data_IF_970507209019
#
_entry.id   IF_970507209019
#
_cell.length_a   1.000
_cell.length_b   1.000
_cell.length_c   1.000
_cell.angle_alpha   90.00
_cell.angle_beta   90.00
_cell.angle_gamma   90.00
#
_symmetry.space_group_name_H-M   'P 1'
#
loop_
_entity.id
_entity.type
_entity.pdbx_description
1 polymer ?
#
# COMPACT_ATOMS: atom_id res chain seq x y z
N UNK A 1 -6.57 11.76 0.98
CA UNK A 1 -6.67 12.24 2.43
C UNK A 1 -7.10 11.10 3.17
N UNK A 2 -6.33 10.86 4.03
CA UNK A 2 -7.00 9.62 5.11
C UNK A 2 -7.91 9.42 5.86
N UNK A 3 -9.11 8.78 5.48
CA UNK A 3 -9.89 8.17 5.76
C UNK A 3 -10.18 8.32 7.54
N UNK A 4 -11.54 8.97 8.77
CA UNK A 4 -11.07 8.63 9.92
C UNK A 4 -10.65 7.72 10.76
N UNK A 5 -10.51 6.78 10.16
CA UNK A 5 -10.59 5.43 10.35
C UNK A 5 -8.79 5.08 10.36
N UNK A 6 -8.22 5.35 9.09
CA UNK A 6 -6.63 5.27 9.00
C UNK A 6 -5.98 6.33 9.99
N UNK A 7 -6.29 7.43 9.91
CA UNK A 7 -5.92 8.55 11.32
C UNK A 7 -5.84 7.86 12.73
N UNK A 8 -7.23 7.31 12.81
CA UNK A 8 -6.99 6.72 14.34
C UNK A 8 -6.27 5.64 14.35
N UNK A 9 -5.56 4.86 13.18
CA UNK A 9 -5.16 3.71 13.35
C UNK A 9 -3.61 4.56 13.21
N UNK A 10 -3.26 5.06 12.46
CA UNK A 10 -1.61 6.00 12.43
C UNK A 10 -1.78 6.86 14.21
N UNK A 11 -2.45 7.77 14.26
CA UNK A 11 -2.49 8.17 15.62
C UNK A 11 -2.16 6.75 17.10
N UNK A 12 -2.76 6.15 16.92
CA UNK A 12 -2.68 4.86 17.83
C UNK A 12 -1.40 4.08 18.06
N UNK A 13 -0.93 4.02 16.99
CA UNK A 13 0.38 3.63 16.37
C UNK A 13 1.75 4.35 16.36
N UNK A 14 1.57 5.88 16.03
CA UNK A 14 2.40 6.90 16.22
C UNK A 14 2.55 6.86 18.35
N UNK A 15 1.57 6.88 18.83
CA UNK A 15 2.02 7.02 20.13
C UNK A 15 2.05 5.98 20.95
N UNK A 16 1.75 5.09 20.46
CA UNK A 16 1.96 3.64 21.26
C UNK A 16 3.35 2.99 21.40
N UNK A 17 4.00 3.92 20.08
CA UNK A 17 5.80 3.69 19.60
C UNK A 17 6.24 4.79 20.24
N UNK A 18 6.20 6.08 20.34
CA UNK A 18 6.45 6.89 21.25
C UNK A 18 6.70 6.26 22.53
N UNK A 19 5.22 5.96 23.70
CA UNK A 19 5.44 5.72 24.57
C UNK A 19 6.43 3.92 25.09
N UNK A 20 6.72 3.14 24.10
CA UNK A 20 7.56 2.37 23.99
C UNK A 20 8.95 2.84 23.73
N UNK A 21 9.07 3.52 22.48
CA UNK A 21 10.73 3.85 21.84
C UNK A 21 10.43 5.67 21.47
N UNK A 22 10.40 6.19 22.94
CA UNK A 22 10.74 7.94 22.24
C UNK A 22 11.10 8.42 21.58
N UNK A 23 12.98 8.30 21.45
CA UNK A 23 13.45 8.91 20.82
C UNK A 23 13.83 7.74 19.03
N UNK A 24 12.62 7.03 18.69
CA UNK A 24 12.11 6.30 17.68
C UNK A 24 11.00 6.28 17.05
N UNK A 25 10.00 7.11 17.44
CA UNK A 25 9.17 7.55 16.39
C UNK A 25 8.73 8.82 16.67
N UNK A 26 7.94 9.01 15.19
CA UNK A 26 8.38 10.66 15.13
C UNK A 26 7.02 11.08 15.92
N UNK A 27 7.12 12.28 16.46
CA UNK A 27 6.03 13.00 17.08
C UNK A 27 4.84 13.03 16.32
N UNK A 28 3.63 12.84 16.93
CA UNK A 28 2.31 12.69 15.99
C UNK A 28 2.00 14.29 16.10
N UNK A 29 1.53 14.65 15.09
CA UNK A 29 1.18 15.67 14.08
C UNK A 29 0.10 15.47 13.27
N UNK A 30 -0.80 15.95 12.89
CA UNK A 30 -1.78 15.89 11.45
C UNK A 30 -1.26 15.76 10.54
N UNK A 31 -0.33 16.36 10.12
CA UNK A 31 0.28 15.47 9.13
C UNK A 31 1.21 14.40 8.95
N UNK A 32 1.60 14.49 9.50
CA UNK A 32 2.71 12.92 9.91
C UNK A 32 1.61 11.77 10.15
N UNK A 33 0.22 12.05 10.56
CA UNK A 33 -0.78 11.30 11.30
C UNK A 33 -1.76 10.62 9.76
N UNK A 34 -1.71 11.81 8.86
CA UNK A 34 -2.22 11.72 7.59
C UNK A 34 -0.97 10.81 6.61
N UNK A 35 -0.04 11.30 7.12
CA UNK A 35 0.91 10.63 6.20
C UNK A 35 0.81 9.23 6.22
N UNK A 36 1.27 8.79 7.70
CA UNK A 36 1.40 7.63 8.37
C UNK A 36 -0.12 6.61 7.85
N UNK A 37 -1.19 7.31 8.07
CA UNK A 37 -2.74 6.91 7.44
C UNK A 37 -2.82 6.14 6.23
N UNK A 38 -2.65 6.85 4.96
CA UNK A 38 -2.47 6.36 4.17
C UNK A 38 -1.46 5.14 3.78
N UNK A 39 -0.19 5.60 4.22
CA UNK A 39 1.03 4.14 3.55
C UNK A 39 0.37 2.90 4.95
N UNK A 40 0.06 3.15 6.25
CA UNK A 40 -0.66 1.48 6.61
C UNK A 40 -2.30 1.20 6.38
N UNK A 41 -2.53 1.99 5.66
CA UNK A 41 -3.90 1.77 4.94
C UNK A 41 -4.12 0.81 3.38
N UNK A 42 -2.40 0.97 2.86
CA UNK A 42 -1.77 -0.07 1.96
C UNK A 42 -1.63 -1.27 2.66
N UNK A 43 -1.53 -1.71 3.45
CA UNK A 43 -1.34 -3.06 4.20
C UNK A 43 -2.97 -3.43 4.80
N UNK A 44 -3.78 -4.44 3.88
CA UNK A 44 -4.61 -4.99 4.63
C UNK A 44 -4.30 -6.19 5.41
N UNK A 45 -4.20 -5.75 6.63
CA UNK A 45 -3.74 -6.62 8.10
C UNK A 45 -4.99 -5.80 9.21
N UNK A 46 -5.92 -6.56 10.13
CA UNK A 46 -6.33 -5.80 11.44
C UNK A 46 -6.05 -5.09 12.11
N UNK A 47 -6.93 -4.05 12.67
CA UNK A 47 -6.09 -3.32 13.77
C UNK A 47 -4.74 -3.35 14.74
N UNK A 48 -5.85 -4.79 15.48
CA UNK A 48 -5.12 -5.36 16.50
C UNK A 48 -4.02 -5.63 15.96
N UNK A 49 -3.39 -5.88 14.93
CA UNK A 49 -1.81 -6.64 14.41
C UNK A 49 -0.81 -5.63 14.52
N UNK A 50 -1.36 -4.51 14.53
CA UNK A 50 -0.11 -3.17 14.93
C UNK A 50 0.06 -2.77 16.02
N UNK A 51 -0.58 -2.70 17.14
CA UNK A 51 -0.10 -2.96 18.26
C UNK A 51 1.02 -3.98 18.90
N UNK A 52 1.00 -5.13 18.03
CA UNK A 52 1.97 -6.32 18.62
C UNK A 52 3.21 -5.98 18.14
N UNK A 53 2.80 -5.13 16.21
CA UNK A 53 3.86 -5.09 15.64
C UNK A 53 5.17 -4.30 15.89
N UNK A 54 4.10 -3.09 16.81
CA UNK A 54 5.19 -1.93 17.34
C UNK A 54 5.62 -2.33 18.70
N UNK A 55 5.21 -3.30 19.32
CA UNK A 55 6.18 -4.06 20.77
C UNK A 55 7.20 -4.77 19.61
N UNK A 56 6.71 -6.16 18.90
CA UNK A 56 8.02 -6.96 17.98
C UNK A 56 8.84 -5.69 17.68
N UNK A 57 8.67 -4.26 17.03
CA UNK A 57 9.59 -3.60 16.66
C UNK A 57 10.39 -3.18 17.38
N UNK A 58 10.23 -2.62 18.77
CA UNK A 58 10.36 -1.92 19.43
C UNK A 58 11.45 -2.85 20.52
N UNK A 59 11.26 -3.79 20.62
CA UNK A 59 12.03 -5.18 21.17
C UNK A 59 12.63 -5.93 20.35
N UNK A 60 12.67 -6.34 19.38
CA UNK A 60 13.28 -7.14 18.50
C UNK A 60 13.86 -6.69 17.13
N UNK A 61 13.65 -5.67 16.79
CA UNK A 61 13.92 -4.98 15.72
C UNK A 61 14.27 -3.33 15.58
N UNK A 62 14.30 -2.96 17.16
CA UNK A 62 14.79 -1.58 16.85
C UNK A 62 16.15 -0.92 16.24
N UNK A 63 16.46 -0.65 15.81
CA UNK A 63 17.66 -0.15 15.30
C UNK A 63 18.30 1.42 15.62
N UNK A 64 19.58 1.73 15.37
CA UNK A 64 20.14 3.01 15.69
C UNK A 64 19.04 4.32 15.00
N UNK A 65 18.22 3.79 14.28
CA UNK A 65 17.25 5.08 12.91
C UNK A 65 15.95 5.01 13.35
N UNK A 66 15.69 6.29 13.52
CA UNK A 66 13.73 6.20 13.70
C UNK A 66 12.87 5.04 12.93
N UNK A 67 12.13 4.72 13.50
CA UNK A 67 11.17 3.66 12.61
C UNK A 67 10.65 4.26 11.68
N UNK A 68 10.44 3.80 10.43
CA UNK A 68 10.05 4.13 9.35
C UNK A 68 8.45 3.30 8.92
N UNK A 69 7.48 4.01 8.14
CA UNK A 69 6.52 2.81 7.93
C UNK A 69 6.65 1.49 7.37
N UNK A 70 7.75 1.32 6.46
CA UNK A 70 8.29 -0.33 6.20
C UNK A 70 8.66 -1.01 6.87
N UNK A 71 9.15 -0.66 7.90
CA UNK A 71 9.69 -1.27 9.37
C UNK A 71 8.80 -1.50 10.07
N UNK A 72 7.55 -1.15 10.54
CA UNK A 72 6.40 -1.47 10.99
C UNK A 72 5.51 -2.46 9.69
N UNK A 73 5.67 -1.93 8.50
CA UNK A 73 5.11 -3.06 7.84
C UNK A 73 5.88 -4.79 8.02
N UNK A 74 7.23 -4.42 8.17
CA UNK A 74 8.04 -5.52 8.24
C UNK A 74 7.40 -6.63 9.68
N UNK A 75 7.47 -5.43 10.38
CA UNK A 75 7.21 -6.24 11.84
C UNK A 75 5.98 -6.75 11.93
N UNK A 76 4.68 -5.99 11.21
CA UNK A 76 3.43 -6.74 11.01
C UNK A 76 3.21 -7.49 10.32
N UNK A 77 3.88 -7.86 9.19
CA UNK A 77 3.74 -9.35 8.92
C UNK A 77 4.49 -10.61 9.26
N UNK A 78 5.50 -10.33 10.21
CA UNK A 78 6.08 -10.91 11.09
C UNK A 78 4.98 -11.51 12.12
N UNK A 79 4.25 -10.37 12.81
CA UNK A 79 3.18 -10.51 13.96
C UNK A 79 1.92 -11.47 12.99
N UNK A 80 1.70 -11.24 11.60
CA UNK A 80 0.75 -12.00 11.02
C UNK A 80 1.22 -13.45 11.06
N UNK A 81 2.38 -13.53 10.73
CA UNK A 81 2.87 -14.95 10.63
C UNK A 81 2.92 -15.45 11.78
N UNK A 82 3.55 -15.43 12.72
CA UNK A 82 3.29 -15.71 14.45
C UNK A 82 1.80 -16.35 14.80
N UNK A 83 0.57 -15.02 14.26
CA UNK A 83 -0.71 -15.11 14.39
C UNK A 83 -1.66 -16.13 13.68
N UNK A 84 -0.91 -16.74 12.64
CA UNK A 84 -1.24 -17.84 11.96
C UNK A 84 -1.30 -19.04 12.27
N UNK A 85 -0.27 -19.34 13.33
CA UNK A 85 0.01 -20.71 14.23
C UNK A 85 -0.82 -20.26 15.87
N UNK A 86 -1.46 -19.36 16.02
CA UNK A 86 -2.44 -19.06 17.15
C UNK A 86 -4.14 -19.32 17.02
N UNK A 87 -4.45 -20.08 17.34
CA UNK A 87 -6.17 -20.60 16.93
C UNK A 87 -6.91 -19.23 16.80
N UNK A 88 -6.62 -18.60 17.85
CA UNK A 88 -7.44 -17.85 18.74
C UNK A 88 -7.38 -16.06 17.50
N UNK A 89 -5.86 -16.09 17.58
CA UNK A 89 -5.96 -14.60 16.49
C UNK A 89 -5.94 -14.86 14.95
N UNK A 90 -5.84 -16.75 14.67
CA UNK A 90 -6.09 -16.90 13.38
C UNK A 90 -7.55 -16.80 13.09
N UNK A 91 -8.61 -17.06 13.74
CA UNK A 91 -10.09 -16.74 13.61
C UNK A 91 -10.17 -14.81 13.76
N UNK A 92 -9.24 -14.08 13.92
CA UNK A 92 -9.49 -12.77 13.68
C UNK A 92 -8.55 -12.47 12.57
N UNK A 93 -7.61 -13.16 11.95
CA UNK A 93 -7.46 -12.88 10.44
C UNK A 93 -8.26 -13.42 9.58
N UNK A 94 -9.02 -14.94 10.23
CA UNK A 94 -10.29 -14.87 8.88
C UNK A 94 -11.19 -14.47 8.73
N UNK A 95 -11.40 -13.83 10.35
CA UNK A 95 -12.59 -12.81 9.88
C UNK A 95 -12.32 -11.67 9.36
N UNK A 96 -11.36 -11.19 9.46
CA UNK A 96 -10.77 -9.99 8.79
C UNK A 96 -10.93 -10.06 6.80
N UNK A 97 -10.13 -11.12 6.79
CA UNK A 97 -10.22 -11.45 5.43
C UNK A 97 -11.65 -11.86 4.38
N UNK A 98 -12.51 -12.64 5.60
CA UNK A 98 -13.84 -12.97 5.14
C UNK A 98 -14.32 -11.41 4.67
N UNK A 99 -14.71 -10.62 6.20
CA UNK A 99 -15.17 -9.23 5.71
C UNK A 99 -14.49 -8.91 4.66
N UNK A 100 -13.52 -8.55 4.00
CA UNK A 100 -12.76 -7.64 2.86
C UNK A 100 -13.56 -8.62 2.00
N UNK A 101 -13.86 -9.72 1.84
CA UNK A 101 -14.27 -11.18 0.12
C UNK A 101 -15.46 -10.07 0.69
N UNK A 102 -16.08 -10.49 1.66
CA UNK A 102 -18.01 -9.51 1.29
C UNK A 102 -17.91 -8.25 0.90
N UNK A 103 -16.79 -7.61 1.39
CA UNK A 103 -16.84 -5.86 0.49
C UNK A 103 -16.53 -6.06 -0.68
N UNK A 104 -15.54 -6.93 -0.85
CA UNK A 104 -15.39 -7.01 -2.25
C UNK A 104 -16.31 -7.21 -3.24
N UNK A 105 -17.30 -8.91 -3.23
CA UNK A 105 -18.17 -9.20 -3.42
C UNK A 105 -19.35 -8.27 -3.84
N UNK A 106 -19.36 -7.41 -2.55
CA UNK A 106 -20.60 -6.72 -2.33
C UNK A 106 -20.34 -5.47 -3.68
N UNK A 107 -19.03 -5.07 -3.64
CA UNK A 107 -18.51 -4.20 -4.80
C UNK A 107 -18.47 -4.78 -6.21
N UNK A 108 -18.47 -5.82 -6.48
CA UNK A 108 -18.41 -6.01 -7.76
C UNK A 108 -20.01 -6.53 -8.21
N UNK A 109 -20.73 -7.03 -7.21
CA UNK A 109 -22.27 -6.97 -7.15
C UNK A 109 -22.86 -5.45 -7.62
N UNK A 110 -22.76 -4.51 -7.22
CA UNK A 110 -22.97 -3.10 -7.16
C UNK A 110 -22.53 -2.22 -8.70
N UNK A 111 -21.06 -3.74 -9.49
CA UNK A 111 -20.80 -2.63 -11.17
C UNK A 111 -19.58 -1.24 -10.42
N UNK A 112 -19.31 -1.09 -8.87
CA UNK A 112 -18.38 0.08 -8.19
C UNK A 112 -17.29 -0.18 -8.22
N UNK A 113 -16.91 -1.78 -8.59
CA UNK A 113 -15.31 -1.87 -8.32
C UNK A 113 -14.43 -1.53 -8.65
N UNK A 114 -14.68 -1.20 -10.18
CA UNK A 114 -13.61 -0.52 -11.10
C UNK A 114 -13.35 0.85 -10.56
N UNK A 115 -14.28 1.63 -10.25
CA UNK A 115 -14.33 2.70 -10.03
C UNK A 115 -13.48 3.18 -8.81
N UNK A 116 -14.23 2.46 -7.61
CA UNK A 116 -13.75 2.71 -6.30
C UNK A 116 -11.86 2.78 -6.47
N UNK A 117 -11.33 1.73 -6.70
CA UNK A 117 -10.13 1.22 -6.94
C UNK A 117 -9.51 2.20 -8.31
N UNK A 118 -10.22 3.41 -8.74
CA UNK A 118 -9.35 4.64 -9.16
C UNK A 118 -9.52 3.83 -10.92
N UNK A 119 -9.73 2.69 -11.57
CA UNK A 119 -10.25 1.99 -12.94
C UNK A 119 -10.80 2.87 -13.52
N UNK A 120 -10.05 3.84 -14.24
CA UNK A 120 -11.26 5.12 -15.45
C UNK A 120 -11.36 3.83 -16.67
N UNK A 121 -11.74 3.73 -17.24
CA UNK A 121 -12.18 2.91 -18.48
C UNK A 121 -11.75 3.41 -19.77
N UNK A 122 -10.61 2.86 -19.85
CA UNK A 122 -10.07 3.49 -21.55
C UNK A 122 -11.09 3.71 -22.13
N UNK A 123 -11.43 5.47 -22.51
CA UNK A 123 -12.05 5.58 -23.92
C UNK A 123 -11.03 5.06 -25.01
N UNK A 124 -11.79 4.37 -25.84
CA UNK A 124 -11.62 3.87 -27.09
C UNK A 124 -11.90 4.88 -27.77
N UNK A 125 -10.85 5.85 -27.92
CA UNK A 125 -11.00 6.53 -29.21
C UNK A 125 -11.15 6.05 -29.93
N UNK A 126 -11.96 6.38 -31.13
CA UNK A 126 -12.46 6.12 -32.57
C UNK A 126 -10.30 5.69 -33.09
N UNK A 127 -9.88 4.34 -33.44
CA UNK A 127 -8.62 4.43 -33.89
C UNK A 127 -8.42 5.12 -34.75
N UNK A 128 -8.10 6.41 -34.92
CA UNK A 128 -7.69 7.07 -35.92
C UNK A 128 -6.47 6.77 -36.47
N UNK A 129 -6.98 6.24 -37.90
CA UNK A 129 -5.85 5.29 -38.99
C UNK A 129 -4.71 5.47 -38.93
N UNK A 130 -3.90 5.10 -38.05
CA UNK A 130 -2.19 5.20 -38.04
C UNK A 130 -1.83 4.85 -39.47
N UNK A 131 -0.89 6.25 -39.76
CA UNK A 131 -0.47 6.55 -41.16
C UNK A 131 1.12 5.57 -41.12
N UNK A 132 1.06 4.71 -40.84
CA UNK A 132 1.81 3.17 -40.74
C UNK A 132 2.72 3.59 -42.02
N UNK A 133 2.44 4.59 -42.93
CA UNK A 133 3.44 4.72 -44.22
C UNK A 133 4.39 5.81 -44.11
N UNK A 134 3.88 6.70 -43.16
CA UNK A 134 4.74 8.21 -42.75
C UNK A 134 5.41 7.62 -41.77
N UNK A 135 5.24 6.22 -40.87
CA UNK A 135 5.77 5.70 -39.97
C UNK A 135 7.29 4.89 -40.73
N UNK A 136 6.84 4.48 -41.37
CA UNK A 136 8.21 3.25 -42.80
C UNK A 136 8.44 4.34 -43.29
N UNK A 137 8.53 5.43 -43.68
CA UNK A 137 9.48 6.02 -44.13
C UNK A 137 10.52 7.00 -43.77
N UNK A 138 9.73 7.22 -42.24
CA UNK A 138 10.62 7.72 -41.27
C UNK A 138 11.84 7.19 -41.01
N UNK A 139 11.89 5.48 -40.41
CA UNK A 139 12.37 4.72 -39.92
C UNK A 139 13.37 4.04 -41.32
N UNK A 140 13.10 4.34 -42.60
CA UNK A 140 13.89 4.13 -43.91
C UNK A 140 14.80 5.13 -44.16
N UNK A 141 14.77 6.61 -43.42
CA UNK A 141 15.33 7.82 -43.68
C UNK A 141 16.43 7.61 -42.73
N UNK A 142 16.29 7.58 -41.38
CA UNK A 142 17.32 7.00 -40.66
C UNK A 142 17.79 6.20 -40.84
N UNK A 143 17.78 4.70 -41.15
CA UNK A 143 18.40 3.56 -41.77
C UNK A 143 19.73 4.24 -42.74
N UNK A 144 19.30 4.92 -43.99
CA UNK A 144 20.24 5.23 -44.59
C UNK A 144 21.34 6.39 -44.69
N UNK A 145 21.41 7.21 -43.15
CA UNK A 145 22.21 7.94 -42.74
C UNK A 145 23.22 7.56 -42.13
N UNK A 146 23.43 6.06 -41.96
CA UNK A 146 24.14 5.26 -40.89
C UNK A 146 25.23 4.18 -41.99
N UNK A 147 24.98 4.37 -42.77
CA UNK A 147 25.78 3.44 -43.22
C UNK A 147 27.10 4.20 -44.41
N UNK A 148 27.19 5.58 -44.32
CA UNK A 148 28.02 6.90 -45.14
C UNK A 148 28.95 7.40 -43.95
N UNK A 149 30.21 6.64 -43.31
CA UNK A 149 31.09 6.90 -42.68
C UNK A 149 32.10 5.85 -42.47
N UNK A 150 32.56 5.47 -43.23
CA UNK A 150 33.87 4.67 -42.98
C UNK A 150 35.07 5.19 -43.74
#
# INVERSE_FOLDING_TARGET
MSTPQQRELAAYVLEYGKRLAPDRFPQPSAEVVDAWGDVLATVSLPPQVWPDAVKLWALELAGPRMVTPRDLKQAAFAVRDRWESDPVRKRQLDAHRERLRKERDAQLAAGTFGELRGYKPLEVGHAGEVDTAGIVERIKRGLRGRTGNS
#
